data_IF_599093837590
#
_entry.id   IF_599093837590
#
_cell.length_a   1.000
_cell.length_b   1.000
_cell.length_c   1.000
_cell.angle_alpha   90.00
_cell.angle_beta   90.00
_cell.angle_gamma   90.00
#
_symmetry.space_group_name_H-M   'P 1'
#
loop_
_entity.id
_entity.type
_entity.pdbx_description
1 polymer ?
#
# COMPACT_ATOMS: atom_id res chain seq x y z
N UNK A 1 7.12 -74.29 -19.61
CA UNK A 1 7.73 -73.49 -18.85
C UNK A 1 7.62 -72.13 -19.74
N UNK A 2 6.30 -71.37 -19.42
CA UNK A 2 6.48 -69.96 -19.80
C UNK A 2 6.95 -69.70 -18.31
N UNK A 3 7.54 -68.20 -18.27
CA UNK A 3 8.09 -67.55 -17.28
C UNK A 3 7.54 -66.29 -17.53
N UNK A 4 6.72 -65.85 -17.03
CA UNK A 4 5.58 -64.74 -16.26
C UNK A 4 7.19 -63.68 -16.07
N UNK A 5 7.13 -62.23 -16.73
CA UNK A 5 7.90 -61.06 -16.30
C UNK A 5 6.65 -60.46 -15.87
N UNK A 6 6.83 -60.25 -14.76
CA UNK A 6 6.34 -58.83 -13.66
C UNK A 6 6.70 -57.62 -14.38
N UNK A 7 5.90 -56.75 -14.61
CA UNK A 7 6.19 -55.76 -15.25
C UNK A 7 5.86 -54.77 -14.29
N UNK A 8 6.87 -54.60 -13.11
CA UNK A 8 6.16 -53.00 -11.92
C UNK A 8 6.45 -51.41 -12.86
N UNK A 9 4.56 -51.11 -12.75
CA UNK A 9 4.83 -50.36 -13.02
C UNK A 9 4.71 -49.33 -12.25
N UNK A 10 5.93 -48.47 -11.73
CA UNK A 10 6.51 -47.13 -11.09
C UNK A 10 5.70 -46.21 -11.40
N UNK A 11 4.63 -45.83 -10.91
CA UNK A 11 3.67 -44.27 -11.10
C UNK A 11 4.70 -43.41 -9.93
N UNK A 12 5.27 -42.65 -10.90
CA UNK A 12 5.90 -41.36 -10.76
C UNK A 12 4.80 -40.15 -10.47
N UNK A 13 4.63 -40.13 -9.19
CA UNK A 13 3.69 -39.38 -8.40
C UNK A 13 4.32 -37.99 -8.29
N UNK A 14 4.15 -37.29 -9.30
CA UNK A 14 4.65 -35.91 -9.50
C UNK A 14 4.13 -35.19 -8.39
N UNK A 15 4.67 -34.80 -7.29
CA UNK A 15 4.43 -32.99 -6.29
C UNK A 15 4.74 -32.37 -7.25
N UNK A 16 3.35 -31.70 -7.87
CA UNK A 16 3.32 -30.59 -8.10
C UNK A 16 3.30 -29.45 -7.08
N UNK A 17 4.46 -28.85 -6.38
CA UNK A 17 4.06 -27.56 -5.74
C UNK A 17 3.71 -26.28 -6.46
N UNK A 18 2.29 -26.61 -6.21
CA UNK A 18 1.43 -25.44 -6.55
C UNK A 18 1.70 -24.05 -6.09
N UNK A 19 3.14 -23.58 -5.61
CA UNK A 19 3.19 -21.99 -5.87
C UNK A 19 1.92 -21.31 -6.20
N UNK A 20 1.25 -20.79 -5.52
CA UNK A 20 0.30 -19.87 -5.84
C UNK A 20 0.45 -18.43 -7.60
N UNK A 21 0.79 -19.12 -8.55
CA UNK A 21 0.90 -18.03 -9.54
C UNK A 21 0.51 -16.85 -8.94
N UNK A 22 1.84 -15.66 -9.11
CA UNK A 22 1.55 -14.27 -8.91
C UNK A 22 0.54 -13.89 -9.66
N UNK A 23 -0.70 -13.14 -9.70
CA UNK A 23 -1.57 -12.46 -10.94
C UNK A 23 -0.96 -11.27 -11.12
N UNK A 24 -1.45 -11.46 -12.43
CA UNK A 24 -0.51 -10.53 -13.39
C UNK A 24 -0.89 -8.68 -12.40
N UNK A 25 -2.31 -8.90 -12.06
CA UNK A 25 -3.09 -7.69 -12.00
C UNK A 25 -2.92 -7.11 -10.68
N UNK A 26 -2.22 -8.37 -9.79
CA UNK A 26 -1.69 -8.37 -8.10
C UNK A 26 -0.28 -7.42 -8.44
N UNK A 27 0.59 -7.83 -9.53
CA UNK A 27 1.60 -7.40 -9.84
C UNK A 27 1.49 -6.21 -9.81
N UNK A 28 0.37 -5.49 -10.82
CA UNK A 28 0.47 -4.15 -11.35
C UNK A 28 -0.56 -3.69 -9.87
N UNK A 29 -1.38 -4.00 -8.77
CA UNK A 29 -1.34 -3.38 -7.57
C UNK A 29 -0.56 -3.39 -6.93
N UNK A 30 0.52 -4.17 -6.82
CA UNK A 30 1.69 -3.82 -5.71
C UNK A 30 2.95 -2.65 -6.32
N UNK A 31 2.78 -2.43 -7.73
CA UNK A 31 3.53 -1.41 -8.47
C UNK A 31 2.83 -0.22 -7.92
N UNK A 32 1.42 0.11 -8.10
CA UNK A 32 0.77 1.08 -7.42
C UNK A 32 0.88 1.26 -6.05
N UNK A 33 0.93 0.32 -5.18
CA UNK A 33 0.81 0.02 -3.55
C UNK A 33 2.31 0.95 -3.54
N UNK A 34 3.39 0.59 -4.51
CA UNK A 34 4.81 0.85 -3.90
C UNK A 34 4.93 2.64 -4.62
N UNK A 35 4.05 3.34 -5.08
CA UNK A 35 3.47 4.91 -5.69
C UNK A 35 3.13 5.35 -4.88
N UNK A 36 2.06 4.48 -3.76
CA UNK A 36 1.33 5.54 -2.80
C UNK A 36 2.38 5.55 -1.46
N UNK A 37 3.36 4.48 -1.32
CA UNK A 37 4.64 4.95 -0.22
C UNK A 37 5.67 6.06 -0.72
N UNK A 38 5.72 5.85 -1.79
CA UNK A 38 6.93 6.86 -2.19
C UNK A 38 5.84 8.46 -1.71
N UNK A 39 5.03 8.64 -2.69
CA UNK A 39 4.25 10.06 -2.29
C UNK A 39 3.68 10.15 -0.84
N UNK A 40 3.44 8.92 -0.07
CA UNK A 40 3.15 9.04 1.23
C UNK A 40 4.76 9.85 2.07
N UNK A 41 6.14 9.42 1.67
CA UNK A 41 6.85 9.89 2.20
C UNK A 41 7.31 11.58 2.12
N UNK A 42 6.60 11.80 0.46
CA UNK A 42 7.01 12.91 0.47
C UNK A 42 5.97 14.05 1.20
N UNK A 43 4.22 13.76 1.20
CA UNK A 43 3.79 14.22 2.48
C UNK A 43 3.96 14.14 3.80
N UNK A 44 4.71 13.15 4.44
CA UNK A 44 5.54 13.23 5.57
C UNK A 44 6.51 14.62 5.46
N UNK A 45 7.42 14.95 4.88
CA UNK A 45 8.43 15.72 4.66
C UNK A 45 7.57 16.97 4.60
N UNK A 46 6.30 16.95 3.79
CA UNK A 46 5.52 18.20 3.91
C UNK A 46 5.06 18.42 5.21
N UNK A 47 4.63 17.89 5.74
CA UNK A 47 4.11 18.08 7.42
C UNK A 47 5.45 18.90 7.87
N UNK A 48 6.61 18.73 8.41
CA UNK A 48 7.71 19.36 9.01
C UNK A 48 7.55 20.68 8.17
N UNK A 49 7.53 20.56 7.26
CA UNK A 49 7.68 21.76 6.70
C UNK A 49 6.35 23.39 7.01
N UNK A 50 5.64 22.38 6.98
CA UNK A 50 4.01 22.92 7.51
C UNK A 50 4.11 23.06 9.02
N UNK A 51 4.47 22.08 9.48
CA UNK A 51 4.76 22.82 11.13
C UNK A 51 5.76 23.93 11.59
N UNK A 52 6.82 24.05 10.78
CA UNK A 52 7.99 24.99 10.75
C UNK A 52 7.28 26.03 10.30
N UNK A 53 6.08 26.06 9.30
CA UNK A 53 5.51 27.48 8.87
C UNK A 53 4.66 28.35 9.80
N UNK A 54 3.89 27.26 11.09
CA UNK A 54 3.02 27.33 11.38
C UNK A 54 3.40 27.79 12.71
N UNK A 55 4.61 27.91 12.69
CA UNK A 55 5.84 28.28 14.22
C UNK A 55 6.65 29.59 14.07
N UNK A 56 6.06 30.16 12.80
CA UNK A 56 7.06 31.23 11.82
C UNK A 56 6.18 32.90 11.78
N UNK A 57 6.78 33.62 11.90
CA UNK A 57 6.50 35.03 11.57
C UNK A 57 5.63 34.97 10.20
N UNK A 58 5.66 33.99 9.23
CA UNK A 58 5.05 34.02 7.58
C UNK A 58 3.75 33.07 8.04
N UNK A 59 3.30 32.71 9.17
CA UNK A 59 2.13 31.55 9.31
C UNK A 59 1.02 33.19 9.02
N UNK A 60 -0.10 32.51 8.72
CA UNK A 60 -0.97 33.09 7.79
C UNK A 60 -2.76 32.88 8.41
N UNK A 61 -3.42 33.27 8.48
CA UNK A 61 -4.78 33.24 9.10
C UNK A 61 -5.37 31.84 8.43
N UNK A 62 -5.90 30.96 9.47
CA UNK A 62 -6.36 29.67 8.69
C UNK A 62 -5.73 28.47 8.59
N UNK A 63 -4.20 28.62 8.63
CA UNK A 63 -3.07 27.84 8.14
C UNK A 63 -3.30 26.72 9.65
N UNK A 64 -3.54 26.87 10.56
CA UNK A 64 -3.78 25.64 11.79
C UNK A 64 -4.64 24.93 11.17
N UNK A 65 -6.26 25.34 11.13
CA UNK A 65 -7.24 24.67 10.80
C UNK A 65 -7.24 23.97 9.74
N UNK A 66 -6.21 23.99 8.41
CA UNK A 66 -6.37 23.79 6.88
C UNK A 66 -5.26 22.59 7.48
N UNK A 67 -3.72 22.85 7.77
CA UNK A 67 -2.93 21.65 8.39
C UNK A 67 -3.74 20.52 9.34
N UNK A 68 -4.22 20.55 10.37
CA UNK A 68 -5.08 19.96 11.17
C UNK A 68 -6.42 18.85 10.22
N UNK A 69 -6.83 19.83 9.36
CA UNK A 69 -8.04 19.34 8.11
C UNK A 69 -7.05 18.02 7.48
N UNK A 70 -5.91 18.69 7.26
CA UNK A 70 -5.30 17.92 5.86
C UNK A 70 -4.51 16.24 7.11
N UNK A 71 -4.54 16.87 7.92
CA UNK A 71 -3.69 15.72 8.95
C UNK A 71 -4.88 14.85 9.39
N UNK A 72 -5.80 15.14 9.53
CA UNK A 72 -7.20 14.10 9.64
C UNK A 72 -7.44 13.29 8.33
N UNK A 73 -7.54 14.06 7.44
CA UNK A 73 -7.67 13.06 6.05
C UNK A 73 -6.58 12.00 6.07
N UNK A 74 -5.53 12.37 6.48
CA UNK A 74 -4.63 11.26 6.18
C UNK A 74 -4.24 10.47 7.17
N UNK A 75 -5.04 10.86 8.49
CA UNK A 75 -4.84 9.80 9.38
C UNK A 75 -6.10 8.75 8.66
N UNK A 76 -6.98 9.60 8.25
CA UNK A 76 -8.30 8.40 7.55
C UNK A 76 -7.88 7.57 6.78
N UNK A 77 -7.23 8.04 5.46
CA UNK A 77 -6.50 7.56 4.40
C UNK A 77 -5.65 5.96 5.05
N UNK A 78 -4.40 6.53 5.76
CA UNK A 78 -3.22 5.51 6.30
C UNK A 78 -4.66 4.01 6.76
N UNK A 79 -5.64 4.65 7.50
CA UNK A 79 -6.36 3.53 8.40
C UNK A 79 -6.92 2.52 6.97
N UNK A 80 -7.38 2.95 5.82
CA UNK A 80 -7.66 2.64 4.99
C UNK A 80 -7.11 1.64 3.94
N UNK A 81 -5.99 1.49 3.78
CA UNK A 81 -4.76 1.39 2.80
C UNK A 81 -4.55 -0.03 3.15
N UNK A 82 -5.26 -0.89 2.22
CA UNK A 82 -4.94 -2.16 2.04
C UNK A 82 -3.10 -2.43 1.33
N UNK A 83 -2.80 -3.46 2.23
CA UNK A 83 -1.86 -4.35 1.85
C UNK A 83 -2.29 -5.04 1.26
N UNK A 84 -1.30 -5.76 0.10
CA UNK A 84 -1.61 -6.95 -0.95
C UNK A 84 -0.71 -7.88 -0.74
N UNK A 85 -1.75 -9.07 -0.83
CA UNK A 85 -1.59 -10.34 -0.69
C UNK A 85 -0.82 -11.15 -1.39
N UNK A 86 0.14 -11.69 -0.17
CA UNK A 86 1.31 -12.45 -1.14
C UNK A 86 2.69 -11.26 -1.44
N UNK A 87 2.58 -10.09 -1.42
CA UNK A 87 3.88 -8.94 -1.47
C UNK A 87 4.05 -8.39 -0.25
N UNK A 88 5.69 -8.57 -0.02
CA UNK A 88 6.26 -7.83 1.28
C UNK A 88 5.47 -6.62 1.54
N UNK A 89 5.61 -6.34 3.05
CA UNK A 89 4.59 -4.89 3.41
C UNK A 89 6.17 -4.16 2.84
N UNK A 90 5.37 -2.91 2.80
CA UNK A 90 6.29 -1.72 2.43
C UNK A 90 6.66 -0.53 4.09
N UNK A 91 7.51 -0.86 4.73
CA UNK A 91 7.62 0.21 6.05
C UNK A 91 8.06 1.71 5.95
N UNK A 92 7.70 2.41 6.60
CA UNK A 92 8.45 3.24 6.27
C UNK A 92 9.15 3.82 7.87
N UNK A 93 10.12 4.60 7.89
CA UNK A 93 10.89 5.11 8.60
C UNK A 93 9.51 5.82 10.07
N UNK A 94 9.75 5.37 10.89
CA UNK A 94 8.65 5.74 12.47
C UNK A 94 7.17 5.13 12.16
N UNK A 95 7.04 4.48 10.79
CA UNK A 95 5.50 3.52 11.63
C UNK A 95 6.15 2.74 12.79
N UNK A 96 5.24 2.98 13.50
CA UNK A 96 5.03 2.45 14.90
C UNK A 96 4.26 1.03 14.53
N UNK A 97 4.79 0.29 14.87
CA UNK A 97 4.12 -1.25 14.31
C UNK A 97 2.55 -1.93 15.02
N UNK A 98 1.74 -1.10 14.66
CA UNK A 98 0.35 -1.19 15.07
C UNK A 98 0.10 -1.97 13.75
N UNK A 99 0.20 -3.50 13.65
CA UNK A 99 -0.26 -4.41 12.61
C UNK A 99 -1.63 -5.05 13.11
N UNK A 100 -2.62 -3.41 12.48
CA UNK A 100 -4.04 -4.16 12.56
C UNK A 100 -4.23 -4.02 10.89
N UNK A 101 -3.29 -4.61 10.77
CA UNK A 101 -3.55 -5.42 8.96
C UNK A 101 -4.84 -6.09 9.20
N UNK A 102 -5.51 -5.42 8.71
CA UNK A 102 -6.72 -6.62 7.90
C UNK A 102 -6.28 -7.41 6.77
N UNK A 103 -6.01 -8.04 6.86
CA UNK A 103 -5.94 -9.47 5.77
C UNK A 103 -7.00 -9.84 5.21
N UNK A 104 -7.26 -9.06 4.52
CA UNK A 104 -8.25 -9.06 3.14
C UNK A 104 -7.99 -10.33 2.68
N UNK A 105 -8.24 -11.19 2.99
CA UNK A 105 -8.62 -12.52 2.66
C UNK A 105 -9.75 -12.91 1.86
N UNK A 106 -9.83 -12.83 0.76
CA UNK A 106 -10.90 -12.89 -0.43
C UNK A 106 -11.60 -11.81 -1.11
N UNK A 107 -10.71 -10.74 -1.16
CA UNK A 107 -11.52 -9.81 -2.27
C UNK A 107 -10.63 -10.37 -3.90
N UNK A 108 -11.28 -10.09 -4.77
CA UNK A 108 -10.58 -10.34 -6.57
C UNK A 108 -9.40 -9.84 -6.72
N UNK A 109 -8.89 -10.18 -7.41
CA UNK A 109 -7.63 -9.52 -7.88
C UNK A 109 -7.61 -8.04 -8.03
N UNK A 110 -8.84 -7.54 -9.17
CA UNK A 110 -9.22 -6.55 -9.90
C UNK A 110 -9.71 -5.84 -9.33
N UNK A 111 -9.79 -6.02 -7.65
CA UNK A 111 -10.87 -5.12 -6.91
C UNK A 111 -9.67 -4.40 -6.13
N UNK A 112 -8.65 -5.37 -5.73
CA UNK A 112 -7.96 -4.93 -4.70
C UNK A 112 -7.16 -3.75 -5.63
N UNK A 113 -6.67 -4.13 -7.11
CA UNK A 113 -6.31 -3.08 -8.01
C UNK A 113 -7.32 -2.26 -8.15
N UNK A 114 -8.58 -2.02 -7.69
CA UNK A 114 -9.23 -0.66 -8.68
C UNK A 114 -9.19 0.03 -6.75
N UNK A 115 -8.84 -0.63 -5.57
CA UNK A 115 -8.82 -0.24 -4.22
C UNK A 115 -7.17 0.77 -4.56
N UNK A 116 -6.48 0.50 -4.66
CA UNK A 116 -5.33 0.73 -4.49
C UNK A 116 -5.18 1.95 -5.67
N UNK A 117 -5.47 2.22 -6.79
CA UNK A 117 -5.59 3.04 -7.66
C UNK A 117 -6.45 4.11 -6.88
N UNK A 118 -7.53 4.05 -6.45
CA UNK A 118 -8.61 4.82 -5.26
C UNK A 118 -7.20 5.24 -3.90
N UNK A 119 -6.79 4.55 -3.27
CA UNK A 119 -5.98 4.95 -2.33
C UNK A 119 -4.66 5.33 -2.98
N UNK A 120 -3.97 5.70 -3.98
CA UNK A 120 -3.18 6.51 -4.97
C UNK A 120 -3.88 8.30 -5.43
N UNK A 121 -5.12 7.97 -5.90
CA UNK A 121 -5.55 9.50 -5.96
C UNK A 121 -6.01 10.14 -4.77
N UNK A 122 -6.22 9.31 -3.15
CA UNK A 122 -6.68 10.09 -2.30
C UNK A 122 -5.06 10.31 -1.63
N UNK A 123 -4.19 9.66 -1.70
CA UNK A 123 -2.73 10.71 -1.30
C UNK A 123 -2.20 11.50 -1.66
N UNK A 124 -2.62 11.68 -2.95
CA UNK A 124 -1.83 12.53 -4.33
C UNK A 124 -2.98 14.34 -3.91
N UNK A 125 -4.41 13.57 -3.35
CA UNK A 125 -4.94 15.23 -3.04
C UNK A 125 -4.69 15.59 -1.65
N UNK A 126 -4.30 14.75 -0.87
CA UNK A 126 -3.37 15.44 0.15
C UNK A 126 -2.07 15.97 0.05
N UNK A 127 -1.34 15.13 -0.55
CA UNK A 127 0.01 15.78 -1.48
C UNK A 127 -0.35 17.23 -1.81
N UNK A 128 -1.16 17.40 -2.93
CA UNK A 128 -1.60 18.67 -3.19
C UNK A 128 -2.52 19.71 -2.54
N UNK A 129 -2.69 19.33 -1.63
CA UNK A 129 -3.61 20.13 -0.56
C UNK A 129 -2.79 21.01 0.17
N UNK A 130 -1.69 19.85 0.82
CA UNK A 130 -0.61 20.38 1.56
C UNK A 130 0.30 21.05 0.32
N UNK A 131 0.81 21.17 -0.12
CA UNK A 131 1.53 21.68 -1.36
C UNK A 131 1.05 23.18 -1.58
N UNK A 132 -0.50 22.95 -2.07
CA UNK A 132 -1.11 24.96 -1.85
C UNK A 132 -0.82 25.51 -0.36
N UNK A 133 -0.91 24.54 0.34
CA UNK A 133 -0.48 25.79 1.59
C UNK A 133 0.86 26.29 2.00
N UNK A 134 1.46 25.66 1.62
CA UNK A 134 3.39 25.95 1.64
C UNK A 134 3.84 27.33 0.44
N UNK A 135 2.62 27.35 -0.60
CA UNK A 135 2.74 28.50 -1.39
C UNK A 135 2.66 29.91 -1.28
N UNK A 136 1.13 29.41 0.16
CA UNK A 136 0.36 30.73 0.13
C UNK A 136 1.68 31.73 1.21
#
# INVERSE_FOLDING_TARGET
MMKLKMITLAALVAFSCGGKKKSPVLDEAYEVHKEIREIQKEVIAQWTKLDSLQNSPGAYPGLDSAVAANKSAYDSWKHDLLEIPGYPHIHLEGDVHEHHHQEQSGLPDEQILEIQKASRSGIEDIFSRNHRLLEN
#
